data_IF_753007738805
#
_entry.id   IF_753007738805
#
_cell.length_a   1.000
_cell.length_b   1.000
_cell.length_c   1.000
_cell.angle_alpha   90.00
_cell.angle_beta   90.00
_cell.angle_gamma   90.00
#
_symmetry.space_group_name_H-M   'P 1'
#
loop_
_entity.id
_entity.type
_entity.pdbx_description
1 polymer ?
#
# COMPACT_ATOMS: atom_id res chain seq x y z
N UNK A 1 -12.19 -6.40 31.14
CA UNK A 1 -12.63 -8.07 30.71
C UNK A 1 -13.96 -8.53 30.50
N UNK A 2 -14.33 -8.99 28.89
CA UNK A 2 -15.26 -9.38 28.80
C UNK A 2 -15.74 -10.65 29.32
N UNK A 3 -16.47 -11.13 30.13
CA UNK A 3 -16.50 -12.40 30.16
C UNK A 3 -16.92 -13.40 29.67
N UNK A 4 -15.96 -14.38 29.11
CA UNK A 4 -16.10 -15.60 28.10
C UNK A 4 -17.53 -16.59 28.35
N UNK A 5 -17.83 -16.60 29.37
CA UNK A 5 -19.26 -17.29 29.86
C UNK A 5 -20.06 -16.95 29.20
N UNK A 6 -21.13 -15.54 28.44
CA UNK A 6 -21.88 -15.28 28.11
C UNK A 6 -21.91 -15.47 26.81
N UNK A 7 -20.63 -15.85 25.87
CA UNK A 7 -20.63 -15.97 24.45
C UNK A 7 -21.38 -16.79 23.76
N UNK A 8 -22.54 -16.65 23.35
CA UNK A 8 -23.18 -17.22 22.42
C UNK A 8 -22.30 -17.25 20.95
N UNK A 9 -23.29 -17.97 20.37
CA UNK A 9 -22.97 -18.64 18.87
C UNK A 9 -24.50 -18.73 18.09
N UNK A 10 -24.91 -17.59 17.45
CA UNK A 10 -26.10 -17.77 16.67
C UNK A 10 -25.61 -17.42 14.96
N UNK A 11 -26.37 -18.19 14.22
CA UNK A 11 -26.57 -18.02 12.99
C UNK A 11 -27.06 -16.96 11.95
N UNK A 12 -26.62 -16.29 10.58
CA UNK A 12 -26.85 -14.97 10.38
C UNK A 12 -28.70 -14.79 10.24
N UNK A 13 -29.48 -16.27 9.89
CA UNK A 13 -30.85 -16.28 9.50
C UNK A 13 -31.43 -15.64 10.32
N UNK A 14 -30.97 -15.57 11.91
CA UNK A 14 -31.49 -15.59 13.37
C UNK A 14 -31.95 -13.92 13.16
N UNK A 15 -30.99 -12.84 11.80
CA UNK A 15 -30.98 -11.65 12.11
C UNK A 15 -31.07 -11.57 11.12
N UNK A 16 -31.42 -12.06 9.92
CA UNK A 16 -31.53 -11.37 8.47
C UNK A 16 -32.85 -11.72 7.78
N UNK A 17 -33.12 -11.09 7.45
CA UNK A 17 -34.61 -11.32 6.24
C UNK A 17 -34.43 -10.66 5.54
N UNK A 18 -34.43 -11.59 4.38
CA UNK A 18 -34.09 -11.08 2.91
C UNK A 18 -35.67 -10.25 1.90
N UNK A 19 -35.12 -8.85 1.55
CA UNK A 19 -36.37 -8.05 0.93
C UNK A 19 -35.83 -7.65 -0.82
N UNK A 20 -36.62 -7.00 -1.59
CA UNK A 20 -36.49 -7.01 -2.91
C UNK A 20 -36.95 -5.60 -3.10
N UNK A 21 -37.21 -4.55 -2.37
CA UNK A 21 -38.22 -3.12 -2.74
C UNK A 21 -37.26 -2.50 -3.81
N UNK A 22 -37.68 -2.02 -4.18
CA UNK A 22 -37.30 -1.39 -6.02
C UNK A 22 -37.40 0.30 -5.69
N UNK A 23 -36.09 0.75 -6.43
CA UNK A 23 -36.05 2.42 -6.60
C UNK A 23 -36.78 2.61 -7.34
N UNK A 24 -38.46 2.48 -7.34
CA UNK A 24 -39.79 3.20 -8.19
C UNK A 24 -39.58 4.68 -8.01
N UNK A 25 -39.34 4.88 -9.80
CA UNK A 25 -39.31 6.25 -9.75
C UNK A 25 -38.50 6.93 -10.10
N UNK A 26 -36.87 6.13 -9.81
CA UNK A 26 -35.65 6.30 -9.91
C UNK A 26 -35.26 7.77 -8.49
N UNK A 27 -35.95 7.37 -7.52
CA UNK A 27 -35.96 8.67 -6.99
C UNK A 27 -34.87 8.79 -6.13
N UNK A 28 -34.09 7.77 -5.94
CA UNK A 28 -32.49 7.44 -4.89
C UNK A 28 -31.63 7.14 -5.55
N UNK A 29 -30.35 8.08 -5.38
CA UNK A 29 -29.19 7.84 -5.92
C UNK A 29 -28.29 6.64 -5.97
N UNK A 30 -27.86 5.89 -6.83
CA UNK A 30 -27.50 4.78 -6.83
C UNK A 30 -25.91 4.98 -6.44
N UNK A 31 -25.31 3.84 -5.18
CA UNK A 31 -24.51 3.57 -4.51
C UNK A 31 -23.77 2.02 -5.36
N UNK A 32 -22.39 1.69 -4.87
CA UNK A 32 -21.62 0.76 -5.03
C UNK A 32 -21.11 0.25 -4.03
N UNK A 33 -21.31 -1.35 -3.52
CA UNK A 33 -21.03 -2.09 -2.69
C UNK A 33 -19.64 -3.26 -2.89
N UNK A 34 -18.78 -3.15 -2.02
CA UNK A 34 -17.48 -3.58 -2.05
C UNK A 34 -16.55 -3.55 -1.31
N UNK A 35 -15.29 -3.56 -1.45
CA UNK A 35 -14.37 -4.20 -0.61
C UNK A 35 -14.47 -2.89 0.82
N UNK A 36 -14.69 -1.80 0.58
CA UNK A 36 -14.57 -0.82 1.43
C UNK A 36 -15.97 -0.32 1.64
N UNK A 37 -16.80 -1.37 1.86
CA UNK A 37 -18.13 -1.26 2.30
C UNK A 37 -19.57 -0.21 0.88
N UNK A 38 -20.48 0.42 1.24
CA UNK A 38 -21.34 1.33 0.59
C UNK A 38 -20.17 2.24 0.50
N UNK A 39 -20.36 2.67 -0.96
CA UNK A 39 -19.41 3.83 -1.74
C UNK A 39 -20.51 4.89 -2.88
N UNK A 40 -20.42 6.51 -2.26
CA UNK A 40 -21.72 6.65 -4.07
C UNK A 40 -20.92 6.37 -5.28
N UNK A 41 -21.45 6.49 -6.29
CA UNK A 41 -20.87 5.44 -7.61
C UNK A 41 -19.77 6.64 -8.39
N UNK A 42 -19.97 8.17 -7.70
CA UNK A 42 -18.82 9.75 -7.84
C UNK A 42 -17.91 9.09 -7.65
N UNK A 43 -17.32 8.32 -6.60
CA UNK A 43 -16.30 8.32 -5.95
C UNK A 43 -15.28 7.44 -6.16
N UNK A 44 -15.90 6.28 -7.51
CA UNK A 44 -15.36 4.85 -7.96
C UNK A 44 -15.37 5.44 -9.53
N UNK A 45 -15.93 5.82 -9.90
CA UNK A 45 -16.39 5.77 -11.77
C UNK A 45 -16.64 7.16 -12.21
N UNK A 46 -15.79 7.72 -13.26
CA UNK A 46 -15.36 9.00 -13.57
C UNK A 46 -17.02 9.19 -14.40
N UNK A 47 -17.55 8.18 -14.98
CA UNK A 47 -19.15 8.54 -15.83
C UNK A 47 -20.38 7.73 -15.14
N UNK A 48 -21.46 8.33 -15.19
CA UNK A 48 -22.43 7.13 -15.21
C UNK A 48 -22.76 5.83 -15.92
N UNK A 49 -23.11 5.08 -15.02
CA UNK A 49 -23.27 3.36 -15.40
C UNK A 49 -24.70 3.30 -16.73
N UNK A 50 -25.22 3.99 -16.02
CA UNK A 50 -27.09 3.54 -16.91
C UNK A 50 -27.90 4.78 -16.43
N UNK A 51 -28.46 5.11 -17.11
CA UNK A 51 -29.70 6.78 -17.08
C UNK A 51 -30.33 6.67 -16.65
N UNK A 52 -31.14 5.20 -15.89
CA UNK A 52 -32.24 4.70 -15.54
C UNK A 52 -32.09 3.65 -14.24
N UNK A 53 -32.24 3.96 -12.73
CA UNK A 53 -31.71 2.82 -12.07
C UNK A 53 -33.18 2.56 -11.11
N UNK A 54 -34.30 2.89 -11.83
CA UNK A 54 -35.53 2.00 -11.00
C UNK A 54 -35.86 1.13 -11.28
N UNK A 55 -35.07 0.05 -11.76
CA UNK A 55 -34.73 -1.50 -11.28
C UNK A 55 -33.65 -1.93 -10.46
N UNK A 56 -33.05 -1.01 -9.57
CA UNK A 56 -32.11 -0.81 -8.50
C UNK A 56 -33.09 -1.36 -6.94
N UNK A 57 -32.42 -2.00 -6.06
CA UNK A 57 -32.97 -2.32 -4.61
C UNK A 57 -32.47 -1.14 -4.10
N UNK A 58 -33.69 -0.76 -3.10
CA UNK A 58 -33.26 0.71 -1.90
C UNK A 58 -32.62 -0.33 -1.14
N UNK A 59 -31.63 0.57 -0.59
CA UNK A 59 -30.78 0.21 0.98
C UNK A 59 -31.44 1.12 2.01
N UNK A 60 -31.53 1.43 3.23
CA UNK A 60 -32.24 2.10 4.28
C UNK A 60 -31.38 1.74 5.51
N UNK A 61 -31.53 2.50 6.67
CA UNK A 61 -30.81 2.06 7.67
C UNK A 61 -31.13 0.86 8.49
N UNK A 62 -30.12 0.07 9.25
CA UNK A 62 -30.26 -1.40 9.45
C UNK A 62 -30.37 -2.52 8.08
N UNK A 63 -29.98 -2.11 7.13
CA UNK A 63 -30.26 -3.03 5.94
C UNK A 63 -28.57 -3.64 5.77
N UNK A 64 -28.69 -4.63 5.13
CA UNK A 64 -27.31 -5.56 4.87
C UNK A 64 -27.28 -5.78 3.54
N UNK A 65 -25.93 -5.41 2.58
CA UNK A 65 -26.06 -5.81 1.07
C UNK A 65 -25.14 -6.57 0.91
N UNK A 66 -25.40 -7.69 0.08
CA UNK A 66 -24.40 -8.70 -0.16
C UNK A 66 -24.10 -8.52 -2.05
N UNK A 67 -22.92 -9.02 -2.17
CA UNK A 67 -22.44 -9.31 -3.67
C UNK A 67 -21.32 -10.31 -3.70
N UNK A 68 -20.82 -10.51 -4.87
CA UNK A 68 -19.53 -11.10 -5.27
C UNK A 68 -18.70 -10.37 -5.62
N UNK A 69 -17.32 -10.35 -4.78
CA UNK A 69 -16.46 -9.13 -4.95
C UNK A 69 -15.31 -10.09 -5.59
N UNK A 70 -14.04 -9.88 -6.25
CA UNK A 70 -12.89 -10.28 -7.14
C UNK A 70 -12.11 -11.47 -5.89
N UNK A 71 -12.12 -11.04 -4.70
CA UNK A 71 -11.28 -11.60 -3.74
C UNK A 71 -11.72 -11.79 -2.06
N UNK A 72 -13.15 -11.27 -2.45
CA UNK A 72 -14.21 -11.39 -1.10
C UNK A 72 -15.35 -11.72 -1.26
N UNK A 73 -16.44 -11.71 -0.22
CA UNK A 73 -17.55 -10.79 -0.43
C UNK A 73 -17.77 -9.70 -0.26
N UNK A 74 -18.62 -8.48 -1.15
CA UNK A 74 -18.54 -7.83 -1.23
C UNK A 74 -19.95 -7.57 -0.01
N UNK A 75 -19.97 -7.00 1.41
CA UNK A 75 -20.66 -6.43 2.55
C UNK A 75 -21.09 -4.88 2.51
N UNK A 76 -22.14 -4.99 2.96
CA UNK A 76 -21.96 -2.98 3.20
C UNK A 76 -23.44 -2.82 3.97
N UNK A 77 -22.97 -2.53 5.50
CA UNK A 77 -24.30 -2.33 6.16
C UNK A 77 -24.54 -0.59 6.12
N UNK A 78 -25.68 -0.67 5.93
CA UNK A 78 -26.01 0.96 6.11
C UNK A 78 -26.51 1.13 7.51
N UNK A 79 -26.03 2.00 8.46
CA UNK A 79 -26.42 2.44 9.77
C UNK A 79 -26.48 3.70 10.21
N UNK A 80 -26.98 4.21 9.13
CA UNK A 80 -27.22 5.74 8.82
C UNK A 80 -28.59 6.11 8.46
N UNK A 81 -29.50 7.22 8.64
CA UNK A 81 -30.85 7.47 7.93
C UNK A 81 -30.92 7.74 6.93
N UNK A 82 -30.03 7.79 5.80
CA UNK A 82 -29.60 7.84 4.58
C UNK A 82 -30.59 6.64 3.58
N UNK A 83 -30.73 7.19 2.55
CA UNK A 83 -31.57 5.99 1.69
C UNK A 83 -30.86 6.11 0.31
N UNK A 84 -30.12 4.92 -0.26
CA UNK A 84 -29.67 4.68 -1.36
C UNK A 84 -30.14 3.81 -2.41
N UNK A 85 -29.73 3.37 -3.70
CA UNK A 85 -30.20 1.75 -4.38
C UNK A 85 -29.17 1.53 -4.85
N UNK A 86 -28.62 0.20 -4.36
CA UNK A 86 -27.78 -0.96 -5.12
C UNK A 86 -28.18 -1.60 -6.44
N UNK A 87 -27.27 -2.14 -7.41
CA UNK A 87 -27.61 -2.91 -8.31
C UNK A 87 -28.11 -4.11 -7.75
N UNK A 88 -29.59 -4.61 -8.65
CA UNK A 88 -30.12 -5.61 -8.76
C UNK A 88 -29.65 -6.79 -8.20
N UNK A 89 -28.25 -7.36 -9.11
CA UNK A 89 -27.64 -8.52 -8.85
C UNK A 89 -26.80 -8.57 -7.07
N UNK A 90 -26.84 -7.36 -5.89
CA UNK A 90 -26.69 -7.67 -4.81
C UNK A 90 -27.95 -8.42 -4.10
N UNK A 91 -27.67 -8.86 -3.28
CA UNK A 91 -28.80 -9.35 -2.06
C UNK A 91 -29.05 -8.33 -1.03
N UNK A 92 -30.26 -7.94 -0.72
CA UNK A 92 -30.36 -7.10 0.24
C UNK A 92 -31.54 -7.44 1.58
N UNK A 93 -30.67 -7.56 2.86
CA UNK A 93 -31.20 -7.97 3.98
C UNK A 93 -31.81 -7.03 5.15
N UNK A 94 -32.97 -6.84 5.61
CA UNK A 94 -33.21 -6.20 7.39
C UNK A 94 -32.38 -6.73 8.38
N UNK A 95 -31.65 -5.91 9.43
CA UNK A 95 -31.10 -6.70 10.27
C UNK A 95 -32.27 -6.22 11.78
N UNK A 96 -32.13 -7.21 11.92
CA UNK A 96 -33.54 -7.24 13.52
C UNK A 96 -32.21 -7.65 14.50
N UNK A 97 -32.85 -7.79 15.71
CA UNK A 97 -32.37 -8.32 17.03
C UNK A 97 -30.84 -8.27 17.12
N UNK A 98 -30.12 -7.39 16.48
CA UNK A 98 -28.49 -7.40 16.70
C UNK A 98 -28.34 -5.79 16.32
N UNK A 99 -27.27 -5.51 16.55
CA UNK A 99 -26.52 -4.31 16.78
C UNK A 99 -26.37 -4.17 14.82
N UNK A 100 -26.48 -3.32 13.99
CA UNK A 100 -26.13 -3.02 13.23
C UNK A 100 -24.24 -3.35 12.38
N UNK A 101 -23.62 -1.95 13.34
CA UNK A 101 -22.27 -2.28 13.17
C UNK A 101 -21.48 -3.25 14.20
N UNK A 102 -22.31 -3.72 14.78
CA UNK A 102 -21.53 -4.93 15.32
C UNK A 102 -21.81 -6.03 14.34
N UNK A 103 -22.76 -6.29 13.72
CA UNK A 103 -22.57 -6.95 12.33
C UNK A 103 -21.81 -7.20 11.72
N UNK A 104 -21.43 -5.79 10.70
CA UNK A 104 -20.71 -5.22 10.40
C UNK A 104 -19.39 -5.52 10.11
N UNK A 105 -19.06 -5.26 11.68
CA UNK A 105 -17.63 -5.82 12.02
C UNK A 105 -17.06 -7.53 12.15
N UNK A 106 -18.60 -8.30 12.77
CA UNK A 106 -18.46 -9.90 12.38
C UNK A 106 -18.19 -10.27 10.89
N UNK A 107 -18.72 -9.46 10.31
CA UNK A 107 -19.04 -10.47 8.62
C UNK A 107 -17.61 -9.54 8.27
N UNK A 108 -17.17 -8.24 8.13
CA UNK A 108 -15.74 -7.94 7.50
C UNK A 108 -14.62 -8.51 8.23
N UNK A 109 -14.65 -8.73 9.69
CA UNK A 109 -13.57 -9.48 10.39
C UNK A 109 -13.33 -10.85 9.84
N UNK A 110 -14.39 -11.89 9.34
CA UNK A 110 -14.72 -13.76 8.83
C UNK A 110 -15.05 -13.05 7.15
N UNK A 111 -14.82 -11.92 6.54
CA UNK A 111 -15.00 -11.89 5.14
C UNK A 111 -14.32 -13.08 4.40
N UNK A 112 -12.50 -13.31 4.75
CA UNK A 112 -12.25 -14.55 4.17
C UNK A 112 -12.54 -15.81 4.28
N UNK A 113 -12.62 -16.17 5.52
CA UNK A 113 -12.90 -17.70 5.95
C UNK A 113 -14.58 -17.63 5.38
N UNK A 114 -15.55 -16.49 5.22
CA UNK A 114 -16.65 -16.90 4.43
C UNK A 114 -16.68 -17.08 3.13
N UNK A 115 -15.46 -16.52 2.23
CA UNK A 115 -15.29 -16.60 1.07
C UNK A 115 -14.66 -17.52 0.57
N UNK A 116 -14.12 -18.55 1.28
CA UNK A 116 -13.39 -19.63 1.05
C UNK A 116 -14.28 -20.87 1.02
N UNK A 117 -15.25 -20.85 2.43
CA UNK A 117 -16.44 -21.68 2.15
C UNK A 117 -17.66 -21.61 1.48
N UNK A 118 -17.95 -20.03 0.98
CA UNK A 118 -18.81 -20.14 0.46
C UNK A 118 -19.29 -19.70 -1.26
N UNK A 119 -18.14 -18.92 -1.40
CA UNK A 119 -17.97 -18.77 -2.87
C UNK A 119 -17.45 -20.14 -3.71
N UNK A 120 -18.32 -20.33 -4.91
CA UNK A 120 -18.54 -21.78 -6.02
C UNK A 120 -18.05 -20.73 -6.86
N UNK A 121 -16.98 -21.26 -7.72
CA UNK A 121 -16.23 -21.16 -8.97
C UNK A 121 -16.96 -21.90 -9.93
N UNK A 122 -17.66 -20.80 -10.60
CA UNK A 122 -18.68 -21.99 -11.81
C UNK A 122 -18.03 -21.69 -13.26
N UNK A 123 -17.78 -22.68 -13.97
CA UNK A 123 -17.41 -23.03 -15.06
C UNK A 123 -17.41 -21.96 -16.33
N UNK A 124 -18.26 -21.48 -16.08
CA UNK A 124 -19.60 -20.95 -17.54
C UNK A 124 -20.48 -19.16 -16.71
N UNK A 125 -20.28 -19.52 -15.50
CA UNK A 125 -20.88 -17.96 -14.95
C UNK A 125 -20.44 -16.90 -14.10
N UNK A 126 -18.76 -17.66 -13.63
CA UNK A 126 -17.96 -16.73 -13.25
C UNK A 126 -17.88 -17.81 -11.58
N UNK A 127 -17.69 -16.85 -10.57
CA UNK A 127 -18.13 -16.94 -8.75
C UNK A 127 -19.49 -16.19 -8.72
N UNK A 128 -20.06 -17.43 -7.48
CA UNK A 128 -21.24 -16.60 -6.93
C UNK A 128 -21.08 -17.12 -5.56
N UNK A 129 -21.86 -16.51 -4.95
CA UNK A 129 -22.09 -17.43 -3.20
C UNK A 129 -23.41 -18.09 -3.09
N UNK A 130 -23.03 -19.14 -2.41
CA UNK A 130 -24.21 -20.43 -1.65
C UNK A 130 -24.85 -19.21 -0.71
N UNK A 131 -25.85 -18.32 -1.36
CA UNK A 131 -26.40 -17.85 0.00
C UNK A 131 -27.16 -19.03 1.08
N UNK A 132 -27.89 -20.12 0.48
CA UNK A 132 -28.59 -20.76 1.12
C UNK A 132 -27.39 -21.39 2.44
N UNK A 133 -26.26 -21.52 2.25
CA UNK A 133 -25.52 -21.97 3.41
C UNK A 133 -24.87 -20.63 3.74
N UNK A 134 -24.59 -19.73 3.41
CA UNK A 134 -23.77 -18.44 3.88
C UNK A 134 -24.67 -17.60 5.08
N UNK A 135 -26.14 -17.95 4.63
CA UNK A 135 -27.15 -17.24 6.18
C UNK A 135 -26.79 -18.47 7.14
N UNK A 136 -26.81 -19.70 6.90
CA UNK A 136 -25.97 -20.58 8.41
C UNK A 136 -25.01 -20.10 9.15
N UNK A 137 -24.23 -19.54 8.29
CA UNK A 137 -22.84 -19.05 9.22
C UNK A 137 -22.95 -18.34 10.42
N UNK A 138 -21.80 -18.74 11.73
CA UNK A 138 -22.22 -18.43 12.82
C UNK A 138 -21.52 -17.45 13.45
N UNK A 139 -22.03 -16.76 14.10
CA UNK A 139 -21.22 -15.17 14.76
C UNK A 139 -21.88 -15.75 16.03
N UNK A 140 -20.62 -14.53 16.90
CA UNK A 140 -20.59 -14.31 18.08
C UNK A 140 -22.23 -13.45 18.73
N UNK A 141 -22.52 -13.76 19.34
CA UNK A 141 -23.93 -12.83 19.97
C UNK A 141 -23.37 -12.38 21.57
N UNK A 142 -23.40 -11.12 21.87
CA UNK A 142 -23.07 -10.56 23.32
C UNK A 142 -24.36 -10.04 23.39
N UNK A 143 -24.56 -9.22 24.89
CA UNK A 143 -25.79 -8.25 25.17
C UNK A 143 -25.55 -7.13 24.44
N UNK A 144 -26.92 -6.84 24.09
CA UNK A 144 -26.89 -5.25 23.22
C UNK A 144 -26.13 -3.84 23.58
N UNK A 145 -25.68 -3.94 24.90
CA UNK A 145 -24.87 -2.73 25.75
C UNK A 145 -23.11 -3.66 25.29
N UNK A 146 -23.25 -4.83 25.37
CA UNK A 146 -21.56 -5.52 25.32
C UNK A 146 -21.46 -5.04 23.73
N UNK A 147 -22.27 -5.40 22.74
CA UNK A 147 -22.30 -4.84 21.45
C UNK A 147 -21.94 -3.44 20.62
N UNK A 148 -22.48 -2.65 22.11
CA UNK A 148 -21.89 -0.88 21.71
C UNK A 148 -21.16 -0.81 21.86
N UNK A 149 -20.34 -1.39 22.89
CA UNK A 149 -19.04 -0.91 23.57
C UNK A 149 -18.25 -1.85 22.64
N UNK A 150 -18.07 -2.76 22.33
CA UNK A 150 -17.06 -3.21 21.26
C UNK A 150 -17.11 -2.36 20.10
N UNK A 151 -18.43 -2.53 19.24
CA UNK A 151 -18.68 -1.37 18.05
C UNK A 151 -17.85 0.37 18.34
N UNK A 152 -18.18 1.01 19.59
CA UNK A 152 -17.53 2.62 19.99
C UNK A 152 -16.08 2.22 20.35
N UNK A 153 -15.41 1.05 20.81
CA UNK A 153 -14.03 0.36 20.78
C UNK A 153 -13.52 0.73 19.02
N UNK A 154 -13.76 -0.42 18.54
CA UNK A 154 -13.59 -0.47 17.38
C UNK A 154 -13.91 0.93 16.70
N UNK A 155 -14.98 1.68 16.46
CA UNK A 155 -14.75 2.87 15.62
C UNK A 155 -13.61 3.80 16.21
N UNK A 156 -13.49 3.89 17.47
CA UNK A 156 -12.41 4.86 17.73
C UNK A 156 -10.85 4.30 17.49
N UNK A 157 -10.53 3.25 17.26
CA UNK A 157 -9.39 2.34 16.77
C UNK A 157 -9.27 3.08 15.40
N UNK A 158 -10.08 2.87 14.32
CA UNK A 158 -10.55 3.11 12.73
C UNK A 158 -10.31 4.39 12.68
N UNK A 159 -10.97 5.76 13.33
CA UNK A 159 -10.62 7.10 13.75
C UNK A 159 -8.96 7.46 13.91
N UNK A 160 -8.92 6.57 14.64
CA UNK A 160 -7.37 6.85 14.94
C UNK A 160 -6.71 6.48 14.12
N UNK A 161 -6.35 5.66 13.30
CA UNK A 161 -5.40 4.95 12.19
C UNK A 161 -5.73 5.76 10.95
N UNK A 162 -7.34 6.46 10.39
CA UNK A 162 -7.62 7.70 9.50
C UNK A 162 -6.89 8.56 9.76
N UNK A 163 -7.20 9.15 11.21
CA UNK A 163 -5.98 10.43 11.60
C UNK A 163 -4.74 10.37 11.76
N UNK A 164 -4.27 9.03 11.42
CA UNK A 164 -2.73 8.90 11.38
C UNK A 164 -2.43 8.69 9.84
N UNK A 165 -3.26 8.39 9.34
CA UNK A 165 -2.95 8.25 7.84
C UNK A 165 -3.09 9.59 7.29
N UNK A 166 -3.85 10.34 7.34
CA UNK A 166 -3.74 11.81 7.00
C UNK A 166 -2.71 12.70 7.31
N UNK A 167 -2.43 12.25 8.91
CA UNK A 167 -1.21 12.89 9.43
C UNK A 167 0.38 12.74 8.51
N UNK A 168 0.46 11.41 8.56
CA UNK A 168 1.53 11.00 7.85
C UNK A 168 1.52 11.50 6.15
N UNK A 169 0.56 11.64 5.59
CA UNK A 169 0.25 12.09 4.17
C UNK A 169 0.35 13.88 4.07
N UNK A 170 -0.06 14.35 5.84
CA UNK A 170 0.41 15.90 5.50
C UNK A 170 1.66 15.86 5.49
N UNK A 171 2.63 14.89 6.29
CA UNK A 171 3.90 15.05 6.55
C UNK A 171 4.76 15.00 5.39
N UNK A 172 4.49 14.27 4.72
CA UNK A 172 4.40 14.23 3.05
C UNK A 172 4.50 15.12 2.32
N UNK A 173 3.42 15.91 2.08
CA UNK A 173 3.12 17.26 1.49
C UNK A 173 3.63 18.13 2.10
N UNK A 174 4.62 18.20 3.68
CA UNK A 174 5.23 19.66 3.92
C UNK A 174 6.26 19.01 3.55
N UNK A 175 7.37 18.09 3.00
CA UNK A 175 8.38 17.89 2.87
C UNK A 175 8.25 18.32 0.75
N UNK A 176 7.30 18.50 0.32
CA UNK A 176 7.55 19.17 -0.60
C UNK A 176 7.09 20.29 -0.92
N UNK A 177 6.09 20.74 -0.17
CA UNK A 177 6.11 22.20 -0.10
C UNK A 177 7.79 22.99 0.42
N UNK A 178 7.89 22.14 1.20
CA UNK A 178 9.35 22.56 1.63
C UNK A 178 10.49 22.81 0.74
N UNK A 179 10.40 21.52 -0.31
CA UNK A 179 11.33 21.91 -1.21
C UNK A 179 11.14 22.99 -2.02
N UNK A 180 9.71 22.86 -2.26
CA UNK A 180 9.54 23.78 -3.33
C UNK A 180 9.43 25.42 -2.99
N UNK A 181 9.68 25.25 -1.47
CA UNK A 181 9.21 26.99 -1.03
C UNK A 181 11.06 27.46 -1.33
N UNK A 182 12.05 26.10 -1.12
CA UNK A 182 13.38 26.20 -0.84
C UNK A 182 14.02 25.96 -2.30
N UNK A 183 13.78 25.40 -2.96
CA UNK A 183 14.47 25.44 -4.49
C UNK A 183 13.98 25.88 -5.56
N UNK A 184 12.61 26.23 -4.92
CA UNK A 184 11.62 26.94 -6.20
C UNK A 184 10.47 25.47 -7.43
N UNK A 185 9.83 25.98 -8.03
CA UNK A 185 9.10 24.60 -9.02
C UNK A 185 10.39 24.63 -9.98
N UNK A 186 10.27 23.27 -10.19
CA UNK A 186 11.28 22.60 -10.92
C UNK A 186 11.24 22.95 -12.57
N UNK A 187 10.19 23.35 -13.18
CA UNK A 187 10.04 23.68 -14.22
C UNK A 187 9.82 25.08 -14.57
N UNK A 188 9.22 25.69 -13.42
CA UNK A 188 9.41 27.40 -13.92
C UNK A 188 11.06 28.19 -13.38
N UNK A 189 11.74 27.10 -12.65
CA UNK A 189 13.10 27.77 -12.23
C UNK A 189 12.81 29.22 -11.44
N UNK A 190 12.44 29.45 -10.75
CA UNK A 190 11.71 31.04 -10.45
C UNK A 190 12.95 31.60 -9.44
N UNK A 191 14.52 30.69 -9.30
CA UNK A 191 15.56 31.24 -8.61
C UNK A 191 16.78 31.59 -9.11
N UNK A 192 16.15 30.82 -10.56
CA UNK A 192 17.69 31.22 -11.82
C UNK A 192 18.73 30.34 -11.48
N UNK A 193 18.25 28.92 -10.85
CA UNK A 193 19.50 28.00 -9.93
C UNK A 193 19.89 27.42 -12.25
N UNK A 194 20.88 27.00 -12.08
CA UNK A 194 22.29 27.11 -13.19
C UNK A 194 21.33 25.79 -14.00
N UNK A 195 20.82 25.54 -15.33
CA UNK A 195 20.12 24.17 -15.51
C UNK A 195 21.56 23.12 -16.16
N UNK A 196 21.11 21.83 -15.75
CA UNK A 196 22.18 21.19 -15.95
C UNK A 196 21.09 19.64 -16.31
N UNK A 197 21.91 18.61 -16.90
CA UNK A 197 20.83 17.65 -17.25
C UNK A 197 21.22 16.26 -16.31
N UNK A 198 20.57 15.40 -15.99
CA UNK A 198 20.71 14.62 -14.87
C UNK A 198 22.48 13.43 -15.51
N UNK A 199 22.59 13.73 -16.78
CA UNK A 199 23.77 13.21 -16.84
C UNK A 199 25.20 13.69 -16.55
N UNK A 200 24.87 15.10 -16.75
CA UNK A 200 26.10 16.14 -15.59
C UNK A 200 26.24 16.23 -14.39
N UNK A 201 25.18 15.41 -13.64
CA UNK A 201 25.68 15.29 -12.10
C UNK A 201 25.76 13.68 -11.66
N UNK A 202 26.05 12.85 -12.48
CA UNK A 202 25.94 11.44 -12.42
C UNK A 202 27.79 10.79 -12.39
N UNK A 203 28.35 10.11 -11.32
CA UNK A 203 29.11 9.99 -11.99
C UNK A 203 29.04 7.97 -12.72
N UNK A 204 27.80 7.28 -12.53
CA UNK A 204 27.52 6.32 -13.03
C UNK A 204 25.61 5.60 -12.98
N UNK A 205 25.62 5.05 -14.00
CA UNK A 205 23.86 4.71 -14.27
C UNK A 205 24.05 3.31 -15.12
N UNK A 206 23.66 2.56 -14.17
CA UNK A 206 23.95 0.99 -14.21
C UNK A 206 22.34 0.27 -14.44
N UNK A 207 21.79 -0.27 -15.04
CA UNK A 207 20.81 -1.56 -14.88
C UNK A 207 20.82 -2.33 -13.93
N UNK A 208 19.83 -2.84 -13.10
CA UNK A 208 19.87 -3.87 -12.35
C UNK A 208 19.97 -5.42 -13.55
N UNK A 209 19.80 -6.48 -12.69
CA UNK A 209 20.18 -7.97 -13.48
C UNK A 209 18.69 -8.50 -13.99
N UNK A 210 18.71 -9.19 -15.21
CA UNK A 210 17.40 -9.82 -15.50
C UNK A 210 17.41 -10.92 -14.85
N UNK A 211 18.12 -11.59 -14.27
CA UNK A 211 17.93 -13.04 -13.39
C UNK A 211 17.00 -13.13 -12.74
N UNK A 212 16.21 -14.26 -12.72
CA UNK A 212 14.93 -14.28 -11.90
C UNK A 212 15.55 -14.37 -10.04
N UNK A 213 14.29 -14.54 -9.55
CA UNK A 213 14.46 -14.82 -8.30
C UNK A 213 14.58 -16.07 -7.37
N UNK A 214 15.09 -16.51 -6.87
CA UNK A 214 15.34 -17.69 -6.23
C UNK A 214 14.99 -17.81 -4.65
N UNK A 215 14.51 -18.88 -4.22
CA UNK A 215 14.25 -18.70 -3.01
C UNK A 215 15.16 -19.51 -2.07
N UNK A 216 15.59 -18.94 -1.18
CA UNK A 216 16.23 -18.80 -0.06
C UNK A 216 17.53 -18.52 -0.96
N UNK A 217 17.84 -17.31 -1.80
CA UNK A 217 19.32 -17.17 -2.69
C UNK A 217 19.84 -16.15 -1.20
N UNK A 218 21.50 -16.10 -2.29
CA UNK A 218 22.22 -15.36 -1.41
C UNK A 218 22.23 -13.46 -0.97
N UNK A 219 21.64 -12.74 -1.91
CA UNK A 219 21.60 -11.59 -1.81
C UNK A 219 19.91 -11.37 -1.57
N UNK A 220 19.75 -10.18 -0.89
CA UNK A 220 18.21 -9.29 -1.10
C UNK A 220 18.10 -8.90 -2.31
N UNK A 221 16.88 -9.12 -2.84
CA UNK A 221 16.51 -8.13 -4.55
C UNK A 221 15.84 -7.63 -4.41
N UNK A 222 15.69 -6.18 -4.49
CA UNK A 222 15.06 -4.84 -4.76
C UNK A 222 14.03 -5.29 -6.19
N UNK A 223 12.85 -5.19 -6.03
CA UNK A 223 11.84 -5.15 -7.36
C UNK A 223 11.38 -4.03 -7.77
N UNK A 224 10.63 -3.18 -8.59
CA UNK A 224 9.53 -2.38 -8.48
C UNK A 224 8.67 -2.15 -8.14
N UNK A 225 8.67 -3.04 -7.31
CA UNK A 225 7.31 -3.11 -5.83
C UNK A 225 7.94 -2.72 -4.65
N UNK A 226 9.33 -2.82 -4.42
CA UNK A 226 10.15 -2.55 -2.97
C UNK A 226 10.36 -0.85 -3.35
N UNK A 227 10.07 -0.24 -4.61
CA UNK A 227 10.04 1.28 -4.49
C UNK A 227 8.31 2.25 -4.07
N UNK A 228 8.21 2.55 -3.24
CA UNK A 228 7.04 3.15 -2.73
C UNK A 228 6.78 4.57 -4.15
N UNK A 229 5.36 4.84 -4.10
CA UNK A 229 5.76 5.90 -4.83
C UNK A 229 5.55 7.01 -4.53
N UNK A 230 5.88 7.52 -2.96
CA UNK A 230 6.64 8.66 -2.26
C UNK A 230 8.31 8.55 -2.19
N UNK A 231 8.49 7.73 -2.87
CA UNK A 231 9.89 7.50 -2.95
C UNK A 231 10.93 6.90 -1.57
N UNK A 232 10.36 6.05 -0.77
CA UNK A 232 10.54 5.17 0.43
C UNK A 232 10.94 3.65 -0.29
N UNK A 233 11.90 2.59 0.57
CA UNK A 233 11.63 1.49 0.06
C UNK A 233 10.52 0.43 0.94
N UNK A 234 9.94 -0.07 0.51
CA UNK A 234 9.24 -1.27 1.44
C UNK A 234 9.97 -2.80 0.66
N UNK A 235 9.93 -3.18 2.31
CA UNK A 235 11.21 -4.63 2.41
C UNK A 235 9.58 -5.40 2.39
N UNK A 236 8.70 -5.30 2.86
CA UNK A 236 7.78 -6.63 2.80
C UNK A 236 7.85 -7.81 2.42
N UNK A 237 7.88 -7.66 1.15
CA UNK A 237 7.90 -8.55 -0.03
C UNK A 237 9.16 -8.51 -0.47
N UNK A 238 9.93 -9.25 0.32
CA UNK A 238 11.61 -9.21 -0.49
C UNK A 238 12.07 -10.07 -1.05
N UNK A 239 12.34 -10.01 -1.97
CA UNK A 239 12.92 -11.24 -2.74
C UNK A 239 14.38 -11.84 -2.48
N UNK A 240 14.91 -13.05 -2.94
CA UNK A 240 16.33 -13.52 -2.98
C UNK A 240 17.01 -13.91 -4.26
N UNK A 241 18.00 -13.82 -4.58
CA UNK A 241 18.99 -13.91 -5.76
C UNK A 241 20.36 -14.25 -5.69
N UNK A 242 20.66 -15.62 -6.75
CA UNK A 242 22.37 -15.86 -6.36
C UNK A 242 22.88 -15.17 -7.62
N UNK A 243 24.08 -14.54 -7.64
CA UNK A 243 24.37 -13.97 -8.75
C UNK A 243 26.12 -14.16 -8.73
N UNK A 244 27.07 -14.70 -9.37
CA UNK A 244 28.05 -14.47 -9.65
C UNK A 244 29.06 -13.52 -9.09
N UNK A 245 30.04 -13.79 -8.42
CA UNK A 245 31.03 -12.30 -7.94
C UNK A 245 31.54 -11.59 -9.06
N UNK A 246 31.40 -12.06 -10.42
CA UNK A 246 31.60 -11.19 -11.28
C UNK A 246 30.65 -10.01 -11.75
N UNK A 247 29.59 -10.31 -11.57
CA UNK A 247 28.40 -9.70 -12.01
C UNK A 247 28.23 -9.17 -10.84
N UNK A 248 28.56 -8.79 -9.57
CA UNK A 248 27.70 -8.30 -8.18
C UNK A 248 27.88 -6.87 -8.37
N UNK A 249 29.12 -6.47 -9.00
CA UNK A 249 29.17 -5.08 -9.13
C UNK A 249 28.52 -3.91 -9.84
N UNK A 250 27.64 -5.15 -10.72
CA UNK A 250 27.36 -4.47 -12.25
C UNK A 250 25.83 -4.01 -11.43
N UNK A 251 25.40 -4.82 -10.37
CA UNK A 251 23.85 -4.68 -9.83
C UNK A 251 23.45 -4.59 -8.51
N UNK A 252 24.85 -4.74 -7.45
CA UNK A 252 24.68 -4.25 -6.34
C UNK A 252 24.41 -2.68 -6.03
N UNK A 253 23.87 -2.55 -4.66
CA UNK A 253 23.40 -1.02 -4.59
C UNK A 253 23.70 -0.68 -3.32
N UNK A 254 24.41 0.27 -2.83
CA UNK A 254 24.88 0.42 -1.50
C UNK A 254 24.38 2.01 -1.16
N UNK A 255 24.72 1.95 0.61
CA UNK A 255 24.03 3.86 0.88
C UNK A 255 24.66 4.89 0.08
N UNK A 256 23.83 5.79 -0.30
CA UNK A 256 23.80 6.60 -0.91
C UNK A 256 23.51 6.79 -2.51
N UNK A 257 23.55 5.55 -3.07
CA UNK A 257 22.68 5.14 -4.21
C UNK A 257 21.30 5.42 -4.81
N UNK A 258 20.90 5.97 -5.60
CA UNK A 258 19.80 6.19 -5.89
C UNK A 258 18.93 5.53 -6.94
N UNK A 259 18.17 4.88 -6.73
CA UNK A 259 17.12 3.90 -7.54
C UNK A 259 15.98 4.80 -8.64
N UNK A 260 15.76 4.57 -9.46
CA UNK A 260 15.02 4.58 -10.46
C UNK A 260 13.93 3.67 -11.20
N UNK A 261 13.05 3.81 -10.72
CA UNK A 261 12.03 3.01 -12.07
C UNK A 261 12.08 3.03 -13.13
N UNK A 262 12.32 2.21 -14.03
CA UNK A 262 12.26 2.61 -15.47
C UNK A 262 11.27 1.77 -15.77
N UNK A 263 10.69 0.74 -15.58
CA UNK A 263 9.60 0.26 -16.28
C UNK A 263 8.56 0.21 -15.01
N UNK A 264 7.35 0.57 -15.55
CA UNK A 264 5.88 0.19 -14.91
C UNK A 264 4.90 0.34 -15.80
N UNK A 265 3.56 0.56 -15.15
CA UNK A 265 2.81 1.08 -15.62
C UNK A 265 2.65 3.06 -15.49
N UNK A 266 2.27 3.28 -16.70
CA UNK A 266 2.30 4.87 -17.07
C UNK A 266 2.54 5.64 -15.65
N UNK A 267 1.35 5.32 -14.60
CA UNK A 267 0.96 6.06 -13.28
C UNK A 267 2.82 5.94 -12.46
N UNK A 268 3.05 4.51 -12.69
CA UNK A 268 3.86 3.89 -11.38
C UNK A 268 5.66 4.23 -11.99
N UNK A 269 5.93 4.78 -13.02
CA UNK A 269 7.26 4.33 -13.74
C UNK A 269 7.86 6.20 -13.27
N UNK A 270 9.28 5.69 -12.72
CA UNK A 270 10.25 6.51 -12.54
C UNK A 270 9.89 6.95 -10.90
N UNK A 271 9.33 6.14 -10.37
CA UNK A 271 9.30 6.20 -9.03
C UNK A 271 10.72 5.91 -8.64
N UNK A 272 11.14 7.16 -7.91
CA UNK A 272 12.69 7.53 -7.08
C UNK A 272 13.29 6.74 -5.63
N UNK A 273 13.86 6.58 -4.88
CA UNK A 273 13.92 6.46 -3.87
C UNK A 273 15.55 6.38 -3.58
N UNK A 274 15.88 6.92 -2.37
CA UNK A 274 17.90 6.62 -2.10
C UNK A 274 17.59 5.50 -1.19
N UNK A 275 18.44 4.83 -1.31
CA UNK A 275 19.08 2.95 -0.51
C UNK A 275 19.68 3.65 0.90
N UNK A 276 19.31 3.96 1.34
CA UNK A 276 19.45 4.37 3.21
C UNK A 276 20.21 3.14 3.71
N UNK A 277 19.88 2.07 3.12
CA UNK A 277 20.44 0.89 4.57
C UNK A 277 21.75 0.51 4.10
N UNK A 278 22.03 -0.08 5.36
CA UNK A 278 23.68 -0.35 5.92
C UNK A 278 23.88 -2.24 5.29
N UNK A 279 22.86 -2.43 4.62
CA UNK A 279 23.10 -3.97 3.58
C UNK A 279 23.18 -3.81 2.08
N UNK A 280 24.08 -4.42 1.40
CA UNK A 280 24.09 -4.44 0.38
C UNK A 280 22.93 -5.60 -0.08
N UNK A 281 22.53 -4.87 -1.42
CA UNK A 281 21.58 -5.77 -1.98
C UNK A 281 21.71 -6.17 -3.69
N UNK A 282 20.58 -6.65 -4.19
CA UNK A 282 20.78 -6.50 -5.72
C UNK A 282 19.52 -5.77 -6.05
N UNK A 283 19.40 -5.31 -7.59
CA UNK A 283 18.48 -4.85 -8.34
C UNK A 283 17.80 -5.25 -9.59
N UNK A 284 16.47 -5.39 -9.73
CA UNK A 284 15.83 -5.87 -10.84
C UNK A 284 16.52 -5.17 -12.31
N UNK A 285 16.52 -5.80 -13.05
CA UNK A 285 16.60 -5.10 -14.46
C UNK A 285 15.40 -3.51 -14.35
N UNK A 286 14.35 -3.87 -13.79
CA UNK A 286 13.12 -2.80 -14.05
C UNK A 286 13.57 -1.52 -13.17
N UNK A 287 14.82 -1.80 -12.53
CA UNK A 287 15.81 -0.01 -12.13
C UNK A 287 17.32 -0.27 -12.56
N UNK A 288 16.86 1.47 -12.25
CA UNK A 288 18.20 1.76 -12.76
C UNK A 288 18.83 2.39 -11.54
N UNK A 289 19.72 1.88 -10.90
CA UNK A 289 20.99 2.71 -9.98
C UNK A 289 21.51 3.88 -10.34
N UNK A 290 21.34 4.59 -9.89
CA UNK A 290 22.77 6.33 -10.43
C UNK A 290 22.91 6.79 -8.83
N UNK A 291 24.32 6.81 -9.57
CA UNK A 291 25.44 7.05 -8.36
C UNK A 291 25.68 8.89 -8.51
N UNK A 292 25.21 9.85 -7.82
CA UNK A 292 25.66 10.81 -7.88
C UNK A 292 27.10 11.26 -7.52
N UNK A 293 27.26 12.75 -8.37
CA UNK A 293 28.43 13.51 -8.13
C UNK A 293 28.40 13.87 -6.65
N UNK A 294 29.55 14.73 -6.26
CA UNK A 294 29.05 15.27 -4.81
C UNK A 294 28.57 16.78 -4.70
N UNK A 295 27.56 17.10 -6.09
CA UNK A 295 27.14 18.62 -5.84
C UNK A 295 25.86 18.33 -5.99
N UNK A 296 24.52 17.47 -6.03
CA UNK A 296 24.05 17.11 -5.62
C UNK A 296 23.78 15.61 -4.33
N UNK A 297 22.98 16.04 -3.60
CA UNK A 297 22.71 15.22 -2.96
C UNK A 297 21.37 13.89 -3.37
N UNK A 298 21.80 12.49 -2.45
CA UNK A 298 20.67 11.85 -3.14
C UNK A 298 19.41 12.24 -2.85
N UNK A 299 18.92 12.54 -1.58
CA UNK A 299 17.89 12.95 -1.15
C UNK A 299 16.98 13.90 -2.10
N UNK A 300 18.04 15.01 -2.27
CA UNK A 300 17.35 16.69 -3.07
C UNK A 300 17.18 15.59 -4.66
N UNK A 301 17.98 15.04 -5.16
CA UNK A 301 17.57 14.30 -6.60
C UNK A 301 16.54 13.56 -6.89
N UNK A 302 16.17 12.64 -5.13
CA UNK A 302 14.88 11.74 -5.13
C UNK A 302 13.72 12.61 -5.23
N UNK A 303 13.43 13.73 -4.32
CA UNK A 303 12.76 14.31 -4.15
C UNK A 303 12.29 15.45 -5.27
N UNK A 304 13.23 15.93 -6.15
CA UNK A 304 13.06 15.96 -7.27
C UNK A 304 12.15 15.05 -7.93
N UNK A 305 13.26 14.19 -8.34
CA UNK A 305 12.19 13.35 -9.12
C UNK A 305 11.27 12.74 -9.11
N UNK A 306 10.32 12.84 -7.74
CA UNK A 306 9.04 12.84 -7.11
C UNK A 306 8.44 13.66 -7.33
N UNK A 307 8.53 15.01 -7.71
CA UNK A 307 7.52 16.01 -7.58
C UNK A 307 6.65 16.10 -8.71
N UNK A 308 5.28 16.00 -8.42
CA UNK A 308 4.20 16.23 -9.40
C UNK A 308 4.30 16.97 -10.88
N UNK A 309 5.59 17.79 -10.65
CA UNK A 309 5.64 18.29 -11.66
C UNK A 309 6.66 17.66 -13.06
N UNK A 310 7.58 16.88 -12.58
CA UNK A 310 8.76 15.95 -12.82
C UNK A 310 8.23 14.37 -13.46
N UNK A 311 7.10 14.03 -12.29
CA UNK A 311 6.36 12.99 -13.17
C UNK A 311 5.38 13.53 -14.49
N UNK A 312 5.25 14.15 -14.51
CA UNK A 312 4.47 14.74 -16.13
C UNK A 312 5.39 14.47 -16.89
N UNK A 313 6.52 15.05 -16.66
CA UNK A 313 7.61 15.34 -17.73
C UNK A 313 8.19 14.01 -18.22
N UNK A 314 7.75 12.36 -17.20
CA UNK A 314 8.41 11.36 -16.49
C UNK A 314 7.63 10.50 -17.88
N UNK A 315 6.32 10.90 -17.30
CA UNK A 315 4.76 10.06 -18.24
C UNK A 315 4.92 10.64 -19.69
N UNK A 316 5.24 11.71 -20.15
CA UNK A 316 5.49 11.99 -21.50
C UNK A 316 6.52 11.70 -22.12
N UNK A 317 7.62 11.37 -21.49
CA UNK A 317 8.70 10.88 -21.70
C UNK A 317 8.89 9.22 -21.91
N UNK A 318 7.86 8.98 -21.07
CA UNK A 318 7.76 7.07 -21.30
C UNK A 318 7.74 6.34 -22.35
N UNK A 319 7.88 5.47 -23.15
CA UNK A 319 7.67 5.10 -24.16
C UNK A 319 6.82 3.26 -23.56
N UNK A 320 6.33 3.06 -24.68
CA UNK A 320 4.93 1.47 -24.48
C UNK A 320 3.83 2.04 -24.17
N UNK A 321 3.12 0.92 -23.84
CA UNK A 321 1.87 0.53 -23.69
C UNK A 321 1.77 1.16 -22.64
N UNK A 322 0.27 1.68 -22.02
CA UNK A 322 -0.67 2.03 -20.38
C UNK A 322 0.11 1.11 -19.50
N UNK A 323 0.23 0.32 -19.66
CA UNK A 323 0.52 -1.21 -18.32
C UNK A 323 1.83 -1.56 -18.62
N UNK A 324 2.71 -0.84 -19.38
CA UNK A 324 4.21 -0.88 -19.30
C UNK A 324 4.92 0.00 -20.36
N UNK A 325 5.00 1.23 -19.42
CA UNK A 325 6.15 2.52 -19.64
C UNK A 325 7.02 2.38 -19.60
N UNK A 326 8.12 2.40 -20.21
CA UNK A 326 9.91 2.30 -20.25
C UNK A 326 10.32 3.63 -20.11
N UNK A 327 11.19 3.78 -19.72
CA UNK A 327 12.20 5.47 -19.53
C UNK A 327 13.94 4.77 -19.25
N UNK A 328 14.37 4.56 -20.49
CA UNK A 328 15.75 3.81 -20.85
C UNK A 328 16.97 4.88 -19.68
N UNK A 329 17.89 4.38 -19.98
CA UNK A 329 19.42 5.08 -19.28
C UNK A 329 19.36 6.62 -19.57
N UNK A 330 19.70 6.43 -20.98
CA UNK A 330 20.05 8.00 -21.37
C UNK A 330 18.85 8.87 -21.47
N UNK A 331 17.28 8.39 -21.63
CA UNK A 331 16.22 9.86 -21.66
C UNK A 331 16.19 9.61 -19.99
N UNK A 332 16.49 8.83 -19.05
CA UNK A 332 17.04 9.81 -17.73
C UNK A 332 17.96 10.53 -17.66
N UNK A 333 19.16 9.98 -18.05
CA UNK A 333 20.70 11.49 -18.14
C UNK A 333 19.95 12.78 -19.27
N UNK A 334 19.14 12.68 -20.26
CA UNK A 334 19.03 13.79 -21.13
C UNK A 334 17.67 14.96 -20.03
N UNK A 335 16.80 14.31 -19.19
CA UNK A 335 16.50 15.35 -18.14
C UNK A 335 16.91 16.60 -17.57
N UNK A 336 16.71 17.53 -18.11
CA UNK A 336 17.03 18.87 -17.32
C UNK A 336 16.71 18.87 -15.90
N UNK A 337 17.30 18.98 -15.31
CA UNK A 337 17.56 19.92 -13.82
C UNK A 337 18.09 20.72 -13.30
N UNK A 338 17.48 21.56 -12.48
CA UNK A 338 18.40 22.94 -11.87
C UNK A 338 19.16 22.59 -10.63
N UNK A 339 20.18 22.56 -9.99
CA UNK A 339 21.75 22.55 -9.70
C UNK A 339 21.71 23.81 -8.81
N UNK A 340 20.91 23.94 -7.76
CA UNK A 340 20.86 24.23 -6.28
C UNK A 340 22.00 24.36 -5.29
N UNK A 341 22.49 25.54 -4.94
CA UNK A 341 23.89 25.67 -3.79
C UNK A 341 23.65 24.37 -2.90
N UNK A 342 24.72 23.78 -2.80
CA UNK A 342 25.15 22.30 -1.56
C UNK A 342 24.36 22.50 -0.42
N UNK A 343 25.44 23.76 -0.14
CA UNK A 343 24.93 24.20 1.35
C UNK A 343 23.10 24.24 1.79
N UNK A 344 22.18 24.76 0.70
CA UNK A 344 21.06 25.02 0.55
C UNK A 344 20.44 23.48 0.56
N UNK A 345 21.17 22.55 -0.03
CA UNK A 345 21.04 21.36 -0.55
C UNK A 345 20.83 20.26 0.87
N UNK A 346 21.97 20.78 1.71
CA UNK A 346 22.33 20.35 2.94
C UNK A 346 21.01 20.47 3.80
N UNK A 347 20.65 21.65 4.20
CA UNK A 347 19.96 22.24 5.21
C UNK A 347 18.24 21.65 4.89
N UNK A 348 18.02 21.44 3.73
CA UNK A 348 16.82 20.69 2.94
C UNK A 348 17.29 19.55 3.74
N UNK A 349 17.70 18.86 3.29
CA UNK A 349 18.10 17.35 4.23
C UNK A 349 18.14 16.95 5.32
N UNK A 350 18.40 17.92 5.99
CA UNK A 350 18.38 18.10 7.87
C UNK A 350 17.13 18.54 7.77
N UNK A 351 15.95 19.27 7.51
CA UNK A 351 14.39 19.70 7.82
C UNK A 351 13.91 17.80 7.17
N UNK A 352 14.09 17.48 6.45
CA UNK A 352 13.67 15.93 5.56
C UNK A 352 14.03 15.13 6.69
N UNK A 353 15.36 14.87 7.20
CA UNK A 353 14.99 14.42 8.65
C UNK A 353 14.61 14.32 9.67
N UNK A 354 14.29 15.54 9.75
CA UNK A 354 13.83 15.74 11.43
C UNK A 354 11.91 15.23 11.15
N UNK A 355 11.17 15.57 9.47
CA UNK A 355 9.87 15.31 9.66
C UNK A 355 10.19 14.04 9.49
N UNK A 356 10.93 13.02 8.89
CA UNK A 356 10.87 11.25 8.88
C UNK A 356 10.81 11.03 9.99
N UNK A 357 11.73 11.70 10.62
CA UNK A 357 11.84 11.08 12.33
C UNK A 357 10.95 11.39 13.14
N UNK A 358 9.96 12.45 13.10
CA UNK A 358 8.38 12.55 13.29
C UNK A 358 7.81 11.55 12.90
N UNK A 359 7.74 11.19 11.54
CA UNK A 359 6.74 9.86 10.95
C UNK A 359 7.24 8.68 12.01
N UNK A 360 8.33 8.30 11.77
CA UNK A 360 9.01 7.12 13.01
C UNK A 360 8.99 7.18 13.96
N UNK A 361 8.94 8.82 15.36
CA UNK A 361 8.29 8.45 16.54
C UNK A 361 6.69 7.94 16.57
N UNK A 362 6.21 9.03 15.79
CA UNK A 362 4.58 8.78 15.71
C UNK A 362 4.18 7.26 15.80
N UNK A 363 4.81 6.64 14.81
CA UNK A 363 4.43 4.85 14.42
C UNK A 363 4.76 4.25 15.59
N UNK A 364 6.39 4.19 16.74
CA UNK A 364 6.50 3.87 17.44
C UNK A 364 5.29 4.13 18.95
N UNK A 365 4.85 5.26 18.93
CA UNK A 365 4.36 5.81 20.26
C UNK A 365 2.84 4.88 20.07
N UNK A 366 2.23 4.58 18.99
CA UNK A 366 1.00 3.80 18.70
C UNK A 366 1.27 2.38 19.36
N UNK A 367 2.33 1.98 18.89
CA UNK A 367 3.16 0.69 19.29
C UNK A 367 3.37 0.11 21.08
N UNK A 368 3.56 1.27 21.47
CA UNK A 368 3.75 1.36 22.93
C UNK A 368 2.71 1.24 23.65
N UNK A 369 1.56 2.28 23.42
CA UNK A 369 0.71 2.65 24.10
C UNK A 369 -0.54 1.44 24.11
N UNK A 370 -0.29 0.58 22.73
CA UNK A 370 -1.67 -0.57 22.94
C UNK A 370 -0.93 -2.04 23.40
N UNK A 371 -0.17 -2.40 23.65
CA UNK A 371 0.66 -3.03 24.55
C UNK A 371 -0.12 -3.46 26.04
N UNK A 372 -1.07 -4.44 26.19
CA UNK A 372 -1.62 -4.25 27.61
C UNK A 372 -0.10 -5.00 28.33
N UNK A 373 0.07 -4.44 29.67
CA UNK A 373 1.31 -4.74 30.74
C UNK A 373 1.45 -6.52 31.19
N UNK A 374 0.84 -7.34 30.22
CA UNK A 374 0.95 -8.71 29.80
C UNK A 374 1.64 -9.33 29.45
N UNK A 375 3.06 -9.64 29.79
CA UNK A 375 4.60 -9.69 29.07
C UNK A 375 4.41 -11.43 29.18
N UNK A 376 3.20 -12.11 29.62
CA UNK A 376 3.93 -13.63 29.47
C UNK A 376 2.84 -14.49 28.23
N UNK A 377 2.61 -13.93 27.16
CA UNK A 377 1.67 -14.77 25.93
C UNK A 377 2.18 -14.39 24.51
N UNK A 378 3.76 -13.85 24.52
CA UNK A 378 4.08 -13.32 23.13
C UNK A 378 4.71 -14.36 22.44
N UNK A 379 4.62 -15.93 22.49
CA UNK A 379 5.54 -16.63 21.99
C UNK A 379 5.25 -17.18 20.74
N UNK A 380 4.20 -17.02 20.37
CA UNK A 380 3.41 -17.31 18.67
C UNK A 380 3.13 -16.41 17.80
N UNK A 381 3.68 -14.77 18.11
CA UNK A 381 4.03 -14.29 16.82
C UNK A 381 5.24 -14.52 15.80
N UNK A 382 5.61 -14.98 15.15
CA UNK A 382 7.17 -15.28 14.71
C UNK A 382 7.47 -13.69 14.03
N UNK A 383 8.66 -13.00 14.46
CA UNK A 383 9.15 -12.52 14.02
C UNK A 383 10.29 -13.04 13.37
N UNK A 384 10.77 -13.21 12.04
CA UNK A 384 12.06 -13.80 11.68
C UNK A 384 13.41 -12.62 12.88
N UNK A 385 14.28 -13.48 13.81
CA UNK A 385 15.57 -13.04 14.26
C UNK A 385 16.52 -13.45 13.18
N UNK A 386 16.70 -12.46 12.14
CA UNK A 386 17.99 -12.09 11.82
C UNK A 386 18.92 -13.17 12.62
N UNK A 387 19.67 -13.79 12.29
CA UNK A 387 20.91 -14.40 13.24
C UNK A 387 21.96 -13.99 12.31
N UNK A 388 23.64 -13.28 12.81
CA UNK A 388 23.90 -13.13 11.99
C UNK A 388 24.75 -14.19 12.00
N UNK A 389 25.28 -14.94 10.79
CA UNK A 389 26.33 -15.79 10.30
C UNK A 389 27.50 -15.17 10.38
N UNK A 390 28.21 -15.59 11.36
CA UNK A 390 29.69 -15.68 11.79
C UNK A 390 30.52 -16.12 10.60
N UNK A 391 31.73 -14.70 10.49
CA UNK A 391 32.63 -15.27 9.30
C UNK A 391 33.66 -16.19 10.29
N UNK A 392 33.37 -17.16 9.17
CA UNK A 392 34.72 -17.75 9.29
C UNK A 392 35.78 -17.70 8.76
N UNK A 393 36.90 -17.25 9.89
CA UNK A 393 37.98 -16.74 8.94
C UNK A 393 38.77 -17.82 8.59
N UNK A 394 39.17 -17.91 7.34
CA UNK A 394 40.12 -18.93 6.86
C UNK A 394 41.08 -19.31 7.47
N UNK A 395 42.08 -20.16 7.93
CA UNK A 395 43.22 -20.57 8.26
C UNK A 395 43.64 -21.13 7.21
N UNK A 396 44.94 -20.15 6.79
CA UNK A 396 45.97 -20.90 6.00
C UNK A 396 46.63 -21.94 6.31
N UNK A 397 47.03 -23.53 5.79
CA UNK A 397 47.28 -24.40 6.69
C UNK A 397 49.02 -23.89 5.63
N UNK A 398 49.78 -23.79 5.92
CA UNK A 398 50.98 -24.06 5.54
C UNK A 398 52.07 -25.67 5.35
N UNK A 399 51.64 -25.79 4.01
CA UNK A 399 52.39 -27.30 3.85
C UNK A 399 53.57 -27.02 3.78
N UNK A 400 54.44 -27.76 4.85
CA UNK A 400 55.67 -27.44 4.55
C UNK A 400 56.09 -28.72 3.47
N UNK A 401 57.10 -28.27 2.64
CA UNK A 401 57.87 -29.27 1.79
C UNK A 401 58.89 -29.90 2.40
N UNK A 402 58.66 -31.14 2.15
CA UNK A 402 60.01 -32.69 2.18
C UNK A 402 59.93 -33.25 1.55
N UNK A 403 60.86 -33.18 0.81
CA UNK A 403 61.69 -34.54 -0.13
C UNK A 403 61.00 -35.23 -1.32
#
# INVERSE_FOLDING_TARGET
MIDKTQRLYESLDSFLTEYKEKNEGNKYRPVAVGRYGIRTRESIYSKELAKDYSKNKLIFKNTLTVGMGSTQIDIGVLSDDATYAVSPAYHTYRINGINSDYLRYCLECRNQDMFVRYVKRGSRQGKSIDLKRWITYKIPVYPESVQAEIVKRLDSVKAILSFREQELNALDELIKARFVEMFGDPIENPKNWEITTVGDIVTEVRYGTSKPAVEGGQYPYLRMNNLTADGHLDLRDLKYIDIPDEEIEKCVVRTGDVLFNRTNSIDLVGKTAVFDLSEEMVIAGYIIRVRLKENMLPEVFSEYMNLKALKKILRSMAKGAVNQANINAQELQSIKIYLPDIELQKRFVTIKAQIDKSKLLSGCRFFHSWVPANRDNLNHVGVPRLRPKSLRRGRRQHAHLHH
#
